data_IF_035440923611
#
_entry.id   IF_035440923611
#
_cell.length_a   1.000
_cell.length_b   1.000
_cell.length_c   1.000
_cell.angle_alpha   90.00
_cell.angle_beta   90.00
_cell.angle_gamma   90.00
#
_symmetry.space_group_name_H-M   'P 1'
#
loop_
_entity.id
_entity.type
_entity.pdbx_description
1 polymer ?
#
# COMPACT_ATOMS: atom_id res chain seq x y z
N UNK A 1 10.18 -18.08 -24.69
CA UNK A 1 11.64 -17.10 -24.27
C UNK A 1 11.85 -17.55 -22.98
N UNK A 2 12.49 -18.42 -22.37
CA UNK A 2 13.24 -18.46 -21.17
C UNK A 2 13.90 -17.58 -20.68
N UNK A 3 13.89 -16.63 -19.72
CA UNK A 3 14.59 -15.52 -18.92
C UNK A 3 16.19 -16.05 -18.63
N UNK A 4 17.14 -15.46 -18.89
CA UNK A 4 18.34 -15.72 -18.60
C UNK A 4 18.32 -15.97 -17.18
N UNK A 5 19.58 -16.34 -16.39
CA UNK A 5 19.50 -16.34 -14.97
C UNK A 5 19.84 -14.55 -14.57
N UNK A 6 20.51 -13.88 -15.50
CA UNK A 6 20.60 -12.58 -15.25
C UNK A 6 19.50 -11.41 -15.08
N UNK A 7 18.93 -11.61 -16.12
CA UNK A 7 17.54 -11.18 -16.19
C UNK A 7 16.53 -12.01 -15.12
N UNK A 8 16.65 -12.79 -14.83
CA UNK A 8 15.83 -13.50 -13.51
C UNK A 8 15.96 -12.97 -12.33
N UNK A 9 17.65 -12.54 -12.34
CA UNK A 9 17.92 -12.04 -10.94
C UNK A 9 17.32 -10.02 -10.78
N UNK A 10 17.67 -9.17 -12.29
CA UNK A 10 16.81 -8.31 -12.20
C UNK A 10 15.17 -8.25 -12.04
N UNK A 11 14.46 -9.11 -12.38
CA UNK A 11 12.98 -9.02 -12.39
C UNK A 11 13.28 -9.60 -10.75
N UNK A 12 13.69 -10.09 -10.09
CA UNK A 12 13.85 -10.82 -8.70
C UNK A 12 13.92 -9.95 -7.68
N UNK A 13 14.98 -8.73 -7.91
CA UNK A 13 15.46 -7.21 -6.97
C UNK A 13 13.95 -6.56 -7.53
N UNK A 14 13.78 -6.44 -8.65
CA UNK A 14 12.81 -5.80 -9.11
C UNK A 14 11.47 -5.97 -7.90
N UNK A 15 10.72 -6.83 -8.23
CA UNK A 15 9.75 -7.77 -7.34
C UNK A 15 10.08 -7.33 -6.14
N UNK A 16 11.33 -7.36 -4.82
CA UNK A 16 11.53 -7.04 -4.07
C UNK A 16 11.42 -5.84 -3.45
N UNK A 17 11.88 -4.47 -4.05
CA UNK A 17 12.06 -3.20 -4.15
C UNK A 17 10.39 -2.78 -4.16
N UNK A 18 9.52 -3.22 -4.99
CA UNK A 18 8.27 -3.69 -5.20
C UNK A 18 7.76 -3.46 -3.65
N UNK A 19 7.90 -4.86 -3.67
CA UNK A 19 7.02 -5.44 -2.13
C UNK A 19 7.57 -4.58 -1.16
N UNK A 20 9.06 -3.97 -0.73
CA UNK A 20 9.37 -3.21 0.33
C UNK A 20 8.51 -1.66 0.23
N UNK A 21 8.66 -1.19 -1.27
CA UNK A 21 7.78 0.02 -1.15
C UNK A 21 6.61 -0.11 -0.66
N UNK A 22 5.67 -0.82 -1.45
CA UNK A 22 3.97 -1.52 -1.03
C UNK A 22 3.95 -1.97 0.39
N UNK A 23 4.93 -2.42 1.42
CA UNK A 23 5.22 -2.60 2.64
C UNK A 23 5.05 -1.09 3.64
N UNK A 24 6.01 -0.23 2.87
CA UNK A 24 5.79 0.83 3.36
C UNK A 24 4.57 1.59 2.99
N UNK A 25 4.10 1.67 2.09
CA UNK A 25 2.52 2.53 1.94
C UNK A 25 1.45 1.26 2.78
N UNK A 26 1.53 0.32 2.95
CA UNK A 26 0.52 -0.24 4.18
C UNK A 26 0.84 0.18 5.48
N UNK A 27 2.00 0.48 5.74
CA UNK A 27 2.63 0.84 7.68
C UNK A 27 2.15 2.27 7.43
N UNK A 28 1.83 2.93 6.19
CA UNK A 28 1.02 4.54 6.52
C UNK A 28 -0.09 4.48 6.41
N UNK A 29 -0.90 3.93 5.45
CA UNK A 29 -2.45 3.20 5.71
C UNK A 29 -2.87 3.02 6.93
N UNK A 30 -2.16 1.88 7.68
CA UNK A 30 -2.54 1.33 8.64
C UNK A 30 -2.20 2.08 9.76
N UNK A 31 -1.60 3.25 10.12
CA UNK A 31 -1.23 4.55 10.53
C UNK A 31 -2.24 5.81 10.82
N UNK A 32 -2.51 5.77 9.41
CA UNK A 32 -3.93 6.14 9.16
C UNK A 32 -5.16 5.77 9.71
N UNK A 33 -5.36 4.44 9.68
CA UNK A 33 -6.18 3.79 10.21
C UNK A 33 -6.59 3.58 11.82
N UNK A 34 -5.15 3.35 12.48
CA UNK A 34 -4.82 2.88 13.50
C UNK A 34 -5.40 4.56 14.66
N UNK A 35 -4.47 6.06 13.85
CA UNK A 35 -5.00 6.86 14.56
C UNK A 35 -6.37 7.52 14.52
N UNK A 36 -7.19 6.90 13.63
CA UNK A 36 -8.64 7.31 13.32
C UNK A 36 -9.42 6.76 14.03
N UNK A 37 -9.03 5.21 14.32
CA UNK A 37 -9.58 4.07 15.73
C UNK A 37 -9.52 5.10 17.02
N UNK A 38 -8.37 5.61 17.22
CA UNK A 38 -7.93 5.90 18.53
C UNK A 38 -7.89 7.14 18.75
N UNK A 39 -8.72 7.52 18.11
CA UNK A 39 -9.38 9.35 18.48
C UNK A 39 -11.03 9.39 19.07
N UNK A 40 -11.24 9.74 20.19
CA UNK A 40 -12.70 9.42 20.37
C UNK A 40 -13.50 10.20 19.81
N UNK A 41 -14.79 10.60 19.46
CA UNK A 41 -15.89 10.73 18.81
C UNK A 41 -15.69 12.39 18.75
N UNK A 42 -15.38 13.29 20.02
CA UNK A 42 -15.57 14.51 19.83
C UNK A 42 -14.48 15.00 19.92
N UNK A 43 -13.41 14.30 19.69
CA UNK A 43 -11.85 14.81 19.06
C UNK A 43 -12.17 15.07 17.53
N UNK A 44 -12.28 13.73 17.15
CA UNK A 44 -13.13 13.60 15.61
C UNK A 44 -13.84 14.75 14.87
N UNK A 45 -14.78 15.15 15.80
CA UNK A 45 -15.95 16.65 15.56
C UNK A 45 -14.82 17.87 15.58
N UNK A 46 -14.02 17.77 16.56
CA UNK A 46 -12.99 19.13 16.75
C UNK A 46 -12.32 19.46 15.74
N UNK A 47 -11.35 18.20 15.38
CA UNK A 47 -10.35 18.81 14.05
C UNK A 47 -11.63 18.43 12.59
N UNK A 48 -11.91 17.67 12.65
CA UNK A 48 -13.09 18.13 12.08
C UNK A 48 -13.90 19.79 11.20
N UNK A 49 -14.22 20.35 12.59
CA UNK A 49 -14.71 21.17 12.69
C UNK A 49 -13.41 22.79 12.41
N UNK A 50 -12.63 22.54 13.06
CA UNK A 50 -11.12 23.22 13.09
C UNK A 50 -10.48 22.99 11.74
N UNK A 51 -10.62 21.88 11.08
CA UNK A 51 -10.30 22.05 9.15
C UNK A 51 -11.25 22.80 8.70
N UNK A 52 -12.89 22.83 9.53
CA UNK A 52 -13.71 23.50 8.41
C UNK A 52 -13.19 25.14 8.49
N UNK A 53 -13.10 25.19 9.55
CA UNK A 53 -12.95 27.14 10.41
C UNK A 53 -11.78 27.70 9.08
N UNK A 54 -10.46 26.94 8.42
CA UNK A 54 -9.69 26.72 8.11
C UNK A 54 -9.82 27.18 6.70
N UNK A 55 -11.00 25.92 6.04
CA UNK A 55 -11.37 25.39 4.63
C UNK A 55 -11.92 26.72 4.19
N UNK A 56 -12.30 27.87 5.13
CA UNK A 56 -13.31 28.88 4.71
C UNK A 56 -12.76 30.09 3.88
N UNK A 57 -11.26 29.96 4.06
CA UNK A 57 -10.18 30.64 3.19
C UNK A 57 -8.95 30.02 2.34
N UNK A 58 -9.17 29.01 1.73
CA UNK A 58 -8.49 28.43 1.27
C UNK A 58 -8.66 27.37 -0.42
N UNK A 59 -10.25 26.87 -0.21
CA UNK A 59 -10.66 26.69 -1.23
C UNK A 59 -10.31 25.58 -1.48
N UNK A 60 -9.60 24.73 -0.64
CA UNK A 60 -9.35 23.23 -0.81
C UNK A 60 -10.26 21.95 -0.79
N UNK A 61 -9.98 20.75 -1.25
CA UNK A 61 -11.10 19.90 -1.37
C UNK A 61 -11.81 19.91 0.02
N UNK A 62 -12.95 19.29 0.30
CA UNK A 62 -13.54 18.72 1.52
C UNK A 62 -12.63 17.66 2.11
N UNK A 63 -12.48 18.51 3.46
CA UNK A 63 -11.98 17.07 4.13
C UNK A 63 -13.12 16.14 4.22
N UNK A 64 -12.52 15.02 4.20
CA UNK A 64 -13.44 13.61 4.00
C UNK A 64 -14.25 13.54 5.91
N UNK A 65 -15.13 12.80 5.89
CA UNK A 65 -15.30 12.67 7.47
C UNK A 65 -14.66 11.70 7.93
N UNK A 66 -14.72 11.14 8.98
CA UNK A 66 -13.77 10.21 9.21
C UNK A 66 -14.15 8.40 8.98
N UNK A 67 -15.52 8.41 8.91
CA UNK A 67 -16.09 7.42 8.25
C UNK A 67 -15.54 7.46 7.05
N UNK A 68 -15.79 8.32 5.83
CA UNK A 68 -14.90 8.76 4.68
C UNK A 68 -13.59 8.29 4.68
N UNK A 69 -12.62 9.10 5.76
CA UNK A 69 -11.71 8.62 5.59
C UNK A 69 -11.24 7.40 5.97
N UNK A 70 -12.20 6.51 7.01
CA UNK A 70 -11.40 5.48 6.87
C UNK A 70 -12.27 4.71 6.02
N UNK A 71 -13.10 4.72 5.19
CA UNK A 71 -13.04 3.70 4.28
C UNK A 71 -12.60 3.72 3.14
N UNK A 72 -11.65 5.44 2.54
CA UNK A 72 -11.03 5.35 1.61
C UNK A 72 -9.83 4.81 1.87
N UNK A 73 -9.21 4.48 3.27
CA UNK A 73 -7.70 3.75 3.59
C UNK A 73 -8.03 2.12 3.49
N UNK A 74 -9.48 2.32 4.01
CA UNK A 74 -9.23 0.65 4.12
C UNK A 74 -9.31 0.48 2.53
N UNK A 75 -10.27 0.65 1.56
CA UNK A 75 -9.99 0.55 0.13
C UNK A 75 -8.38 0.66 -0.48
N UNK A 76 -7.85 1.67 -0.10
CA UNK A 76 -6.20 2.04 -0.34
C UNK A 76 -5.37 0.83 -0.13
N UNK A 77 -5.53 0.30 1.43
CA UNK A 77 -5.23 -1.04 2.45
C UNK A 77 -5.01 -2.00 1.12
N UNK A 78 -6.67 -2.56 1.07
CA UNK A 78 -6.95 -3.51 0.27
C UNK A 78 -6.01 -3.58 -1.03
N UNK A 79 -6.17 -2.71 -1.86
CA UNK A 79 -5.79 -2.30 -3.11
C UNK A 79 -4.39 -2.98 -3.00
N UNK A 80 -3.33 -1.94 -1.91
CA UNK A 80 -2.15 -2.24 -1.46
C UNK A 80 -1.84 -3.69 -1.31
N UNK A 81 -2.45 -4.42 -0.49
CA UNK A 81 -2.42 -6.07 -0.23
C UNK A 81 -2.39 -6.90 -1.82
N UNK A 82 -3.41 -6.49 -2.56
CA UNK A 82 -3.74 -7.24 -3.37
C UNK A 82 -2.66 -6.99 -4.50
N UNK A 83 -1.94 -5.57 -4.85
CA UNK A 83 -0.56 -5.46 -5.37
C UNK A 83 0.34 -6.26 -4.77
N UNK A 84 0.87 -6.72 -3.79
CA UNK A 84 2.07 -7.12 -3.17
C UNK A 84 1.62 -8.79 -3.07
N UNK A 85 0.44 -9.19 -2.88
CA UNK A 85 0.18 -10.61 -3.16
C UNK A 85 0.57 -10.92 -4.71
N UNK A 86 0.23 -10.21 -5.78
CA UNK A 86 0.96 -10.49 -7.47
C UNK A 86 2.06 -10.71 -7.17
N UNK A 87 2.94 -9.54 -6.49
CA UNK A 87 4.36 -9.28 -6.53
C UNK A 87 5.03 -10.54 -5.85
N UNK A 88 4.36 -11.17 -5.42
CA UNK A 88 4.49 -12.51 -4.33
C UNK A 88 4.51 -13.76 -5.03
N UNK A 89 3.49 -13.73 -5.68
CA UNK A 89 3.06 -14.83 -6.66
C UNK A 89 4.05 -15.09 -7.90
N UNK A 90 4.09 -13.63 -8.09
CA UNK A 90 5.46 -13.59 -9.51
C UNK A 90 6.77 -13.89 -9.30
N UNK A 91 7.32 -13.73 -7.60
CA UNK A 91 8.14 -14.13 -7.46
C UNK A 91 8.88 -15.61 -6.98
N UNK A 92 7.64 -16.21 -6.56
CA UNK A 92 7.82 -17.42 -6.19
C UNK A 92 7.71 -18.66 -7.49
N UNK A 93 7.03 -17.80 -8.43
CA UNK A 93 6.91 -18.49 -9.76
C UNK A 93 8.35 -18.42 -10.73
N UNK A 94 9.26 -17.14 -10.59
CA UNK A 94 10.69 -16.54 -10.81
C UNK A 94 11.58 -17.47 -10.10
N UNK A 95 10.86 -17.90 -9.03
CA UNK A 95 12.21 -19.00 -8.13
C UNK A 95 11.64 -20.29 -8.44
N UNK A 96 10.91 -20.65 -9.15
CA UNK A 96 10.68 -22.10 -9.16
C UNK A 96 10.89 -21.85 -10.89
N UNK A 97 11.20 -21.20 -11.52
CA UNK A 97 11.63 -20.92 -12.93
C UNK A 97 13.21 -21.08 -13.13
N UNK A 98 13.63 -20.25 -11.96
CA UNK A 98 15.08 -20.52 -11.91
C UNK A 98 15.48 -22.08 -11.13
N UNK A 99 14.89 -22.69 -10.55
CA UNK A 99 15.33 -23.95 -10.04
C UNK A 99 14.87 -24.94 -11.07
N UNK A 100 13.92 -25.02 -12.25
CA UNK A 100 14.03 -25.67 -12.96
C UNK A 100 15.04 -25.87 -13.95
N UNK A 101 15.71 -24.28 -14.42
CA UNK A 101 16.66 -24.27 -15.20
C UNK A 101 18.20 -24.53 -14.78
N UNK A 102 18.18 -24.39 -13.44
CA UNK A 102 19.29 -25.13 -12.98
C UNK A 102 19.01 -26.32 -13.11
N UNK A 103 18.71 -27.28 -12.91
CA UNK A 103 18.27 -28.49 -12.61
C UNK A 103 18.58 -28.61 -13.87
N UNK A 104 18.45 -28.25 -15.03
CA UNK A 104 18.22 -28.42 -16.39
C UNK A 104 20.07 -28.38 -16.60
N UNK A 105 20.53 -27.77 -16.41
CA UNK A 105 22.63 -27.59 -16.50
C UNK A 105 23.16 -28.83 -16.12
#
# INVERSE_FOLDING_TARGET
>A
MGFTLEEMKMVHTRLSDLIAASSQELTQTTGVLDFVAGIDTDTQQQLASAASSVRGRRGRKAVLSAEEETAENLRLYAEIEAKMGRAWMKKYDLQESKRLLEAKK
#
